data_IF_501488360593
#
_entry.id   IF_501488360593
#
_cell.length_a   1.000
_cell.length_b   1.000
_cell.length_c   1.000
_cell.angle_alpha   90.00
_cell.angle_beta   90.00
_cell.angle_gamma   90.00
#
_symmetry.space_group_name_H-M   'P 1'
#
loop_
_entity.id
_entity.type
_entity.pdbx_description
1 polymer ?
#
# COMPACT_ATOMS: atom_id res chain seq x y z
N UNK A 1 6.43 21.70 5.34
CA UNK A 1 6.02 21.17 3.86
C UNK A 1 5.72 19.51 5.11
N UNK A 2 4.38 18.94 4.58
CA UNK A 2 3.77 17.94 5.49
C UNK A 2 4.81 16.94 5.42
N UNK A 3 5.12 16.20 6.15
CA UNK A 3 5.87 15.09 6.36
C UNK A 3 5.27 14.33 5.94
N UNK A 4 5.08 13.33 4.78
CA UNK A 4 4.28 12.58 4.19
C UNK A 4 5.55 11.25 5.29
N UNK A 5 4.17 10.28 5.74
CA UNK A 5 4.61 9.24 6.19
C UNK A 5 5.24 8.46 5.92
N UNK A 6 6.12 7.24 5.74
CA UNK A 6 6.48 5.98 5.31
C UNK A 6 5.30 4.67 4.55
N UNK A 7 4.39 5.19 5.14
CA UNK A 7 3.16 4.91 4.46
C UNK A 7 2.78 5.63 3.35
N UNK A 8 2.49 6.78 3.57
CA UNK A 8 2.24 7.70 2.04
C UNK A 8 3.16 7.57 1.06
N UNK A 9 4.57 7.25 1.13
CA UNK A 9 5.76 7.00 0.60
C UNK A 9 5.11 5.72 -0.70
N UNK A 10 5.22 4.49 0.60
CA UNK A 10 4.52 3.24 0.29
C UNK A 10 3.43 3.09 -0.87
N UNK A 11 2.51 3.81 0.16
CA UNK A 11 0.98 3.73 -1.03
C UNK A 11 0.41 5.34 -2.02
N UNK A 12 1.90 5.92 -2.14
CA UNK A 12 0.91 6.57 -2.81
C UNK A 12 -0.11 8.11 -2.41
N UNK A 13 0.43 9.48 -2.47
CA UNK A 13 -0.23 10.04 -2.49
C UNK A 13 -1.67 9.86 -2.67
N UNK A 14 -2.49 10.71 -2.40
CA UNK A 14 -4.02 10.58 -2.22
C UNK A 14 -4.42 10.81 -3.64
N UNK A 15 -4.19 12.07 -4.18
CA UNK A 15 -4.01 12.77 -5.30
C UNK A 15 -3.68 11.49 -6.47
N UNK A 16 -2.19 11.01 -6.64
CA UNK A 16 -2.15 9.71 -7.34
C UNK A 16 -3.02 8.65 -7.30
N UNK A 17 -3.68 8.65 -6.35
CA UNK A 17 -4.68 7.32 -6.10
C UNK A 17 -6.09 7.84 -7.03
N UNK A 18 -6.38 8.64 -6.68
CA UNK A 18 -7.92 9.58 -7.56
C UNK A 18 -7.26 9.46 -8.90
N UNK A 19 -6.49 10.16 -9.65
CA UNK A 19 -6.03 10.26 -10.64
C UNK A 19 -5.69 9.06 -11.44
N UNK A 20 -5.59 7.63 -10.56
CA UNK A 20 -4.92 6.39 -11.42
C UNK A 20 -6.43 5.80 -11.54
N UNK A 21 -7.38 5.96 -10.36
CA UNK A 21 -8.68 5.21 -10.88
C UNK A 21 -9.81 6.46 -11.55
N UNK A 22 -9.35 7.43 -11.57
CA UNK A 22 -9.90 8.04 -12.66
C UNK A 22 -9.67 7.43 -14.17
N UNK A 23 -8.32 7.51 -14.52
CA UNK A 23 -7.79 7.38 -16.00
C UNK A 23 -7.97 5.68 -16.07
N UNK A 24 -7.73 4.66 -15.51
CA UNK A 24 -7.86 3.44 -15.44
C UNK A 24 -8.67 2.77 -15.55
N UNK A 25 -10.03 3.51 -15.07
CA UNK A 25 -11.51 2.89 -14.68
C UNK A 25 -12.95 4.08 -14.72
N UNK A 26 -12.72 4.42 -13.85
CA UNK A 26 -13.85 5.99 -13.86
C UNK A 26 -13.95 6.43 -15.43
N UNK A 27 -13.27 7.49 -15.90
CA UNK A 27 -13.72 7.77 -17.13
C UNK A 27 -13.17 7.08 -18.20
N UNK A 28 -13.21 5.93 -18.23
CA UNK A 28 -12.54 5.04 -19.62
C UNK A 28 -14.14 4.89 -20.68
N UNK A 29 -15.31 4.90 -20.24
CA UNK A 29 -16.39 4.99 -20.87
C UNK A 29 -16.26 6.45 -21.01
N UNK A 30 -16.91 7.60 -20.59
CA UNK A 30 -16.86 8.94 -20.69
C UNK A 30 -15.63 9.10 -21.74
N UNK A 31 -14.54 8.79 -22.35
CA UNK A 31 -13.60 8.73 -23.21
C UNK A 31 -13.71 8.48 -24.33
N UNK A 32 -14.46 7.01 -24.30
CA UNK A 32 -14.06 6.24 -25.45
C UNK A 32 -16.22 6.64 -26.09
N UNK A 33 -16.96 7.09 -25.42
CA UNK A 33 -18.02 7.95 -25.74
C UNK A 33 -18.22 9.09 -26.74
N UNK A 34 -16.97 9.76 -25.92
CA UNK A 34 -16.50 11.35 -25.95
C UNK A 34 -16.06 10.61 -27.46
N UNK A 35 -14.88 10.11 -28.20
CA UNK A 35 -14.20 9.01 -28.89
C UNK A 35 -15.01 8.74 -30.33
N UNK A 36 -16.14 8.33 -30.03
CA UNK A 36 -17.40 7.59 -30.69
C UNK A 36 -18.14 9.05 -31.14
N UNK A 37 -18.73 9.81 -30.30
CA UNK A 37 -19.94 10.73 -30.10
C UNK A 37 -19.36 12.07 -31.03
N UNK A 38 -17.73 12.22 -31.06
CA UNK A 38 -17.59 13.74 -31.80
C UNK A 38 -16.65 12.63 -33.62
N UNK A 39 -16.61 11.39 -33.18
CA UNK A 39 -16.62 11.10 -34.77
C UNK A 39 -17.80 10.72 -35.56
N UNK A 40 -19.00 11.24 -35.00
CA UNK A 40 -20.23 10.58 -35.55
C UNK A 40 -20.52 12.64 -35.85
N UNK A 41 -20.73 13.43 -34.84
CA UNK A 41 -21.44 14.51 -34.77
C UNK A 41 -20.50 15.73 -35.15
N UNK A 42 -19.24 15.33 -35.03
CA UNK A 42 -18.09 16.30 -35.06
C UNK A 42 -17.77 16.90 -33.46
N UNK A 43 -16.44 17.70 -33.52
CA UNK A 43 -16.10 17.55 -32.52
C UNK A 43 -16.96 19.25 -31.61
N UNK A 44 -17.11 19.94 -32.67
CA UNK A 44 -17.44 21.09 -32.28
C UNK A 44 -19.08 21.43 -31.90
N UNK A 45 -19.73 20.01 -32.42
CA UNK A 45 -21.04 19.78 -31.92
C UNK A 45 -21.67 18.92 -30.37
N UNK A 46 -20.50 18.08 -30.13
CA UNK A 46 -20.08 17.34 -29.17
C UNK A 46 -19.78 18.32 -28.23
N UNK A 47 -18.61 19.27 -28.35
CA UNK A 47 -18.62 20.21 -27.12
C UNK A 47 -19.48 20.98 -26.55
N UNK A 48 -20.92 21.43 -27.45
CA UNK A 48 -21.80 22.15 -27.41
C UNK A 48 -22.70 21.42 -26.41
N UNK A 49 -23.03 19.92 -26.66
CA UNK A 49 -24.10 19.03 -25.68
C UNK A 49 -24.18 18.51 -24.11
N UNK A 50 -24.63 19.54 -23.10
CA UNK A 50 -24.08 19.25 -21.54
C UNK A 50 -24.23 18.04 -21.36
N UNK A 51 -24.70 16.89 -21.87
CA UNK A 51 -24.65 15.44 -21.24
C UNK A 51 -23.37 15.12 -21.47
N UNK A 52 -22.50 15.25 -21.99
CA UNK A 52 -21.27 14.96 -22.06
C UNK A 52 -20.60 15.44 -21.32
N UNK A 53 -20.26 16.96 -20.59
CA UNK A 53 -19.75 17.42 -19.33
C UNK A 53 -20.51 16.37 -18.46
N UNK A 54 -21.46 16.14 -18.48
CA UNK A 54 -22.19 15.14 -17.08
C UNK A 54 -21.83 13.95 -16.64
N UNK A 55 -21.03 13.18 -18.07
CA UNK A 55 -20.77 11.95 -17.42
C UNK A 55 -19.09 12.18 -16.86
N UNK A 56 -18.72 13.10 -17.21
CA UNK A 56 -16.92 12.91 -16.84
C UNK A 56 -16.94 13.73 -15.36
N UNK A 57 -17.98 14.58 -15.30
CA UNK A 57 -18.70 14.88 -13.85
C UNK A 57 -18.66 13.95 -12.89
N UNK A 58 -19.30 12.69 -12.80
CA UNK A 58 -20.14 11.53 -12.60
C UNK A 58 -18.87 10.65 -12.41
N UNK A 59 -18.17 10.50 -13.62
CA UNK A 59 -16.60 9.87 -13.19
C UNK A 59 -15.33 9.89 -12.68
N UNK A 60 -15.78 11.90 -12.33
CA UNK A 60 -14.73 12.48 -11.35
C UNK A 60 -15.39 11.99 -10.09
N UNK A 61 -16.08 12.41 -9.60
CA UNK A 61 -17.27 12.48 -8.52
C UNK A 61 -16.94 10.28 -7.78
N UNK A 62 -16.86 9.93 -8.84
CA UNK A 62 -16.51 8.12 -8.87
C UNK A 62 -15.32 7.93 -8.37
N UNK A 63 -14.27 8.77 -8.97
CA UNK A 63 -13.05 8.07 -8.92
C UNK A 63 -12.67 9.26 -7.38
N UNK A 64 -13.04 9.81 -7.22
CA UNK A 64 -12.87 10.91 -5.94
C UNK A 64 -13.04 9.80 -4.53
N UNK A 65 -14.43 9.29 -4.53
CA UNK A 65 -15.11 8.43 -3.94
C UNK A 65 -14.19 7.29 -3.25
N UNK A 66 -13.60 6.47 -4.56
CA UNK A 66 -12.67 5.10 -4.57
C UNK A 66 -11.35 5.23 -4.51
N UNK A 67 -10.67 6.58 -4.73
CA UNK A 67 -9.39 6.71 -4.62
C UNK A 67 -9.22 7.40 -3.86
N UNK A 68 -10.08 7.69 -2.63
CA UNK A 68 -9.57 7.98 -1.31
C UNK A 68 -9.44 7.25 0.17
N UNK A 69 -10.19 6.20 -0.35
CA UNK A 69 -9.63 4.73 0.43
C UNK A 69 -8.85 3.86 -0.31
N UNK A 70 -7.59 3.84 0.18
CA UNK A 70 -7.22 2.70 -0.40
C UNK A 70 -7.00 1.35 -0.38
N UNK A 71 -7.93 0.69 0.84
CA UNK A 71 -8.41 -0.25 1.17
C UNK A 71 -9.76 -0.63 1.12
N UNK A 72 -10.63 -0.23 0.29
CA UNK A 72 -11.95 -0.60 0.69
C UNK A 72 -12.31 -2.17 0.25
N UNK A 73 -12.84 -2.26 1.33
CA UNK A 73 -13.49 -3.87 1.32
C UNK A 73 -14.66 -4.24 0.51
N UNK A 74 -14.71 -5.12 0.11
CA UNK A 74 -16.16 -5.71 -0.74
C UNK A 74 -17.22 -5.36 0.01
N UNK A 75 -18.23 -4.79 0.06
CA UNK A 75 -18.86 -4.91 -1.51
C UNK A 75 -18.82 -3.37 -1.78
N UNK A 76 -18.19 -2.39 -0.55
CA UNK A 76 -18.12 -0.99 -1.39
C UNK A 76 -17.24 -1.13 -2.53
N UNK A 77 -16.17 -1.57 -2.60
CA UNK A 77 -15.49 -1.37 -4.15
C UNK A 77 -16.29 -1.43 -5.03
N UNK A 78 -16.79 -2.41 -5.16
CA UNK A 78 -18.21 -2.86 -6.22
C UNK A 78 -19.40 -1.93 -6.48
N UNK A 79 -20.10 -1.82 -5.35
CA UNK A 79 -20.88 -0.44 -5.15
C UNK A 79 -20.27 0.73 -5.81
N UNK A 80 -19.15 1.09 -5.29
CA UNK A 80 -18.59 2.30 -5.81
C UNK A 80 -18.63 2.31 -7.94
N UNK A 81 -18.30 1.28 -7.90
CA UNK A 81 -18.75 1.70 -9.87
C UNK A 81 -19.59 1.86 -10.69
N UNK A 82 -21.13 2.04 -9.31
CA UNK A 82 -22.46 2.15 -10.13
C UNK A 82 -22.43 3.90 -9.75
N UNK A 83 -21.29 4.00 -9.31
CA UNK A 83 -21.57 6.02 -8.79
C UNK A 83 -21.66 6.41 -9.70
N UNK A 84 -20.65 6.83 -10.93
CA UNK A 84 -20.98 7.37 -12.43
C UNK A 84 -21.71 7.11 -13.04
N UNK A 85 -22.25 6.06 -13.48
CA UNK A 85 -23.61 5.66 -14.28
C UNK A 85 -25.11 5.96 -13.57
N UNK A 86 -24.97 6.13 -12.31
CA UNK A 86 -26.58 6.09 -11.50
C UNK A 86 -26.47 7.68 -12.06
N UNK A 87 -25.16 8.78 -11.10
CA UNK A 87 -25.51 10.37 -11.58
C UNK A 87 -25.92 10.62 -12.36
N UNK A 88 -24.71 9.74 -13.32
CA UNK A 88 -25.22 10.16 -14.78
C UNK A 88 -26.86 10.26 -15.06
N UNK A 89 -27.44 9.17 -15.21
CA UNK A 89 -28.74 8.55 -15.57
C UNK A 89 -29.57 9.39 -15.14
N UNK A 90 -29.32 9.43 -13.37
CA UNK A 90 -30.30 10.50 -12.80
C UNK A 90 -30.64 12.28 -13.14
N UNK A 91 -29.15 12.34 -13.81
CA UNK A 91 -29.56 13.77 -14.48
C UNK A 91 -29.89 13.77 -15.77
N UNK A 92 -29.79 12.81 -16.59
CA UNK A 92 -29.66 12.55 -17.83
C UNK A 92 -31.16 12.36 -18.20
N UNK A 93 -31.90 11.68 -17.55
CA UNK A 93 -33.09 11.17 -17.63
C UNK A 93 -34.07 12.14 -17.19
N UNK A 94 -33.71 12.76 -16.52
CA UNK A 94 -34.31 14.75 -16.33
C UNK A 94 -34.49 15.91 -17.24
N UNK A 95 -33.03 15.38 -18.23
CA UNK A 95 -32.98 16.71 -19.70
C UNK A 95 -33.80 15.94 -20.29
N UNK A 96 -33.87 14.81 -21.19
CA UNK A 96 -34.06 13.88 -22.00
C UNK A 96 -34.93 13.11 -21.96
N UNK A 97 -35.16 12.63 -20.42
CA UNK A 97 -36.67 12.08 -20.46
C UNK A 97 -36.82 10.32 -20.37
N UNK A 98 -37.07 9.67 -19.31
CA UNK A 98 -36.48 8.38 -19.13
C UNK A 98 -36.88 7.19 -20.34
N UNK A 99 -37.74 7.70 -21.75
CA UNK A 99 -38.09 6.66 -22.41
C UNK A 99 -36.90 7.00 -23.27
N UNK A 100 -36.32 8.37 -23.94
CA UNK A 100 -35.11 8.70 -24.95
C UNK A 100 -34.28 8.05 -24.69
N UNK A 101 -33.67 8.20 -23.14
CA UNK A 101 -32.50 7.64 -22.51
C UNK A 101 -32.10 6.06 -22.40
N UNK A 102 -33.42 5.46 -22.16
CA UNK A 102 -33.46 3.90 -22.32
C UNK A 102 -33.75 3.32 -24.15
N UNK A 103 -33.78 4.31 -24.77
CA UNK A 103 -33.64 3.93 -26.21
C UNK A 103 -32.35 4.25 -26.88
N UNK A 104 -31.37 4.86 -26.00
CA UNK A 104 -29.80 5.26 -26.79
C UNK A 104 -29.27 4.22 -26.07
N UNK A 105 -28.64 3.51 -27.34
CA UNK A 105 -27.80 2.36 -26.88
C UNK A 105 -26.29 2.67 -26.52
N UNK A 106 -25.74 3.68 -26.39
CA UNK A 106 -24.65 4.32 -25.77
C UNK A 106 -24.75 4.27 -23.92
N UNK A 107 -25.95 4.20 -23.30
CA UNK A 107 -26.59 4.38 -21.90
C UNK A 107 -26.18 2.98 -21.68
N UNK A 108 -27.30 2.12 -22.41
CA UNK A 108 -27.01 0.34 -21.88
C UNK A 108 -25.75 0.03 -22.02
N UNK A 109 -24.56 0.35 -22.84
CA UNK A 109 -23.23 -0.32 -22.87
C UNK A 109 -22.74 0.38 -21.68
N UNK A 110 -23.77 2.02 -21.14
CA UNK A 110 -22.36 2.34 -20.07
C UNK A 110 -23.33 1.25 -18.63
N UNK A 111 -23.93 0.84 -18.59
CA UNK A 111 -24.76 -0.06 -17.23
C UNK A 111 -24.30 -1.29 -17.22
N UNK A 112 -24.37 -1.85 -18.80
CA UNK A 112 -23.65 -3.47 -18.73
C UNK A 112 -21.92 -3.23 -18.54
N UNK A 113 -21.01 -2.14 -18.96
CA UNK A 113 -20.28 -1.74 -18.76
C UNK A 113 -19.57 -1.44 -17.21
N UNK A 114 -20.47 -0.77 -15.96
CA UNK A 114 -20.25 -0.98 -14.70
C UNK A 114 -20.59 -1.96 -14.29
N UNK A 115 -21.75 -2.62 -14.34
CA UNK A 115 -21.84 -4.00 -13.58
C UNK A 115 -21.07 -4.81 -14.00
N UNK A 116 -20.30 -5.02 -14.81
CA UNK A 116 -19.84 -6.14 -15.42
C UNK A 116 -18.15 -5.60 -14.56
N UNK A 117 -17.73 -4.49 -14.79
CA UNK A 117 -16.70 -4.12 -13.56
C UNK A 117 -17.15 -4.65 -12.07
N UNK A 118 -18.14 -4.06 -11.69
CA UNK A 118 -18.68 -3.73 -10.31
C UNK A 118 -18.57 -5.89 -10.01
N UNK A 119 -19.23 -6.41 -10.54
CA UNK A 119 -19.22 -7.61 -10.56
C UNK A 119 -17.75 -8.61 -10.38
N UNK A 120 -16.95 -7.77 -11.24
CA UNK A 120 -15.60 -8.45 -11.60
C UNK A 120 -15.11 -8.27 -10.12
N UNK A 121 -15.28 -7.28 -9.73
CA UNK A 121 -14.18 -6.66 -8.55
C UNK A 121 -15.42 -7.57 -7.52
N UNK A 122 -16.38 -7.58 -7.26
CA UNK A 122 -17.43 -8.65 -5.93
C UNK A 122 -16.46 -9.61 -6.36
N UNK A 123 -16.02 -10.47 -7.50
CA UNK A 123 -15.65 -11.85 -7.63
C UNK A 123 -14.02 -11.99 -6.97
N UNK A 124 -13.33 -10.53 -7.04
CA UNK A 124 -12.09 -10.35 -6.37
C UNK A 124 -11.93 -10.44 -5.10
N UNK A 125 -13.47 -9.98 -4.32
CA UNK A 125 -12.62 -9.48 -3.24
C UNK A 125 -13.60 -11.05 -2.38
N UNK A 126 -14.49 -11.85 -3.18
CA UNK A 126 -14.76 -13.18 -2.29
C UNK A 126 -13.47 -14.03 -2.48
N UNK A 127 -12.87 -14.40 -3.79
CA UNK A 127 -12.10 -15.09 -3.49
C UNK A 127 -10.69 -14.67 -4.01
N UNK A 128 -9.82 -13.94 -3.54
CA UNK A 128 -8.69 -13.20 -3.58
C UNK A 128 -7.80 -14.36 -3.80
N UNK A 129 -8.12 -16.04 -3.91
CA UNK A 129 -7.10 -16.75 -4.10
C UNK A 129 -6.81 -16.48 -5.26
N UNK A 130 -8.05 -16.25 -6.26
CA UNK A 130 -8.13 -16.37 -7.74
C UNK A 130 -7.43 -14.67 -8.38
N UNK A 131 -7.20 -14.22 -7.62
CA UNK A 131 -7.09 -12.24 -8.00
C UNK A 131 -6.91 -12.06 -9.42
N UNK A 132 -5.40 -13.19 -9.82
CA UNK A 132 -4.64 -13.17 -11.05
C UNK A 132 -5.86 -13.12 -12.44
N UNK A 133 -6.71 -13.99 -12.43
CA UNK A 133 -7.50 -13.97 -13.30
C UNK A 133 -8.62 -12.78 -13.31
N UNK A 134 -8.57 -12.29 -12.23
CA UNK A 134 -9.80 -11.26 -12.34
C UNK A 134 -9.39 -9.72 -12.67
N UNK A 135 -8.09 -9.59 -12.47
CA UNK A 135 -6.99 -8.85 -12.99
C UNK A 135 -7.20 -8.84 -14.42
N UNK A 136 -6.52 -9.87 -15.33
CA UNK A 136 -6.93 -10.75 -16.24
C UNK A 136 -8.70 -9.85 -16.83
N UNK A 137 -9.31 -10.77 -16.68
CA UNK A 137 -10.76 -10.34 -17.07
C UNK A 137 -11.19 -9.00 -16.90
N UNK A 138 -10.72 -7.96 -16.04
CA UNK A 138 -11.18 -6.15 -15.67
C UNK A 138 -10.47 -5.92 -16.68
N UNK A 139 -9.33 -6.13 -17.14
CA UNK A 139 -8.48 -5.45 -18.11
C UNK A 139 -8.86 -5.49 -19.63
N UNK A 140 -9.39 -7.04 -19.82
CA UNK A 140 -9.89 -7.39 -20.77
C UNK A 140 -11.44 -7.04 -20.98
N UNK A 141 -12.59 -6.76 -20.14
CA UNK A 141 -13.33 -6.01 -19.96
C UNK A 141 -13.63 -4.65 -20.54
N UNK A 142 -12.18 -3.85 -19.89
CA UNK A 142 -11.67 -2.33 -20.51
C UNK A 142 -11.81 -2.36 -21.57
N UNK A 143 -10.80 -3.25 -22.56
CA UNK A 143 -10.08 -3.14 -23.62
C UNK A 143 -11.54 -3.53 -24.64
N UNK A 144 -11.98 -4.52 -24.25
CA UNK A 144 -13.61 -4.73 -24.71
C UNK A 144 -14.59 -3.77 -25.01
N UNK A 145 -14.74 -2.87 -24.38
CA UNK A 145 -15.58 -2.01 -24.34
C UNK A 145 -15.35 -0.75 -25.70
N UNK A 146 -13.92 -0.65 -26.52
CA UNK A 146 -13.81 -0.16 -27.86
C UNK A 146 -14.50 -0.44 -28.31
N UNK A 147 -14.47 -1.82 -29.13
CA UNK A 147 -15.14 -2.45 -29.85
C UNK A 147 -16.25 -2.53 -29.97
N UNK A 148 -16.98 -2.58 -28.66
CA UNK A 148 -18.33 -2.63 -28.29
C UNK A 148 -18.87 -1.10 -28.49
N UNK A 149 -18.10 -0.07 -28.19
CA UNK A 149 -19.05 1.56 -28.82
C UNK A 149 -18.52 1.79 -30.16
N UNK A 150 -17.73 1.19 -30.91
CA UNK A 150 -17.33 1.32 -32.06
C UNK A 150 -18.93 0.50 -33.15
N UNK A 151 -19.02 -0.43 -32.59
CA UNK A 151 -20.03 -1.47 -33.47
C UNK A 151 -21.45 -0.58 -33.12
N UNK A 152 -21.66 0.22 -32.17
CA UNK A 152 -23.08 0.62 -32.03
C UNK A 152 -23.12 2.18 -32.70
N UNK A 153 -21.65 2.02 -32.63
CA UNK A 153 -21.74 3.62 -33.70
C UNK A 153 -21.94 3.30 -35.57
N UNK A 154 -21.87 2.13 -35.80
CA UNK A 154 -21.39 1.66 -37.11
C UNK A 154 -23.34 1.00 -37.23
N UNK A 155 -23.89 0.14 -36.48
CA UNK A 155 -25.00 -0.61 -36.72
C UNK A 155 -26.16 0.74 -36.74
N UNK A 156 -26.63 1.86 -36.30
CA UNK A 156 -27.26 2.85 -36.25
C UNK A 156 -28.43 1.82 -36.21
N UNK A 157 -28.50 1.55 -35.33
CA UNK A 157 -30.04 0.58 -34.80
C UNK A 157 -29.84 0.38 -33.11
N UNK A 158 -31.41 0.67 -32.58
CA UNK A 158 -31.59 1.05 -31.27
C UNK A 158 -31.03 -0.18 -30.14
N UNK A 159 -31.02 -1.24 -30.57
CA UNK A 159 -30.32 -2.33 -30.29
C UNK A 159 -29.89 -3.29 -31.13
N UNK A 160 -28.64 -4.10 -31.26
CA UNK A 160 -28.62 -5.08 -31.94
C UNK A 160 -28.90 -6.76 -31.68
N UNK A 161 -29.45 -7.38 -32.27
CA UNK A 161 -30.15 -8.79 -32.37
C UNK A 161 -28.16 -9.72 -31.55
N UNK A 162 -28.35 -10.55 -31.13
CA UNK A 162 -26.89 -11.68 -30.91
C UNK A 162 -26.46 -12.02 -31.82
N UNK A 163 -27.41 -12.20 -33.08
CA UNK A 163 -26.97 -12.88 -34.51
C UNK A 163 -26.59 -11.62 -34.96
N UNK A 164 -26.87 -10.71 -35.19
CA UNK A 164 -26.45 -9.66 -35.90
C UNK A 164 -24.91 -8.57 -35.54
N UNK A 165 -24.60 -9.56 -34.28
CA UNK A 165 -23.40 -8.70 -33.85
C UNK A 165 -22.75 -9.69 -34.46
N UNK A 166 -22.79 -11.49 -34.23
CA UNK A 166 -22.16 -12.06 -34.74
C UNK A 166 -21.72 -12.32 -36.03
N UNK A 167 -22.39 -11.57 -36.82
CA UNK A 167 -22.55 -11.60 -38.59
C UNK A 167 -21.57 -10.11 -38.61
N UNK A 168 -22.05 -9.43 -38.07
CA UNK A 168 -21.07 -8.12 -38.66
C UNK A 168 -19.48 -8.31 -38.22
N UNK A 169 -19.38 -8.93 -36.93
CA UNK A 169 -17.71 -9.30 -36.38
C UNK A 169 -17.57 -9.97 -36.92
N UNK A 170 -18.12 -11.07 -37.85
CA UNK A 170 -17.44 -12.01 -38.39
C UNK A 170 -17.45 -11.92 -39.82
N UNK A 171 -18.45 -11.24 -40.38
CA UNK A 171 -17.66 -11.21 -42.39
C UNK A 171 -16.79 -9.81 -42.57
N UNK A 172 -17.05 -9.03 -41.95
CA UNK A 172 -15.93 -7.93 -41.91
C UNK A 172 -14.44 -8.00 -41.57
N UNK A 173 -13.39 -8.34 -42.46
CA UNK A 173 -11.90 -8.30 -42.12
C UNK A 173 -11.72 -7.41 -41.04
N UNK A 174 -12.15 -5.84 -41.00
CA UNK A 174 -11.39 -5.04 -40.28
C UNK A 174 -11.97 -5.27 -38.93
N UNK A 175 -13.65 -5.69 -38.97
CA UNK A 175 -14.05 -5.52 -37.50
C UNK A 175 -13.10 -6.96 -36.97
N UNK A 176 -12.87 -8.23 -37.49
CA UNK A 176 -12.30 -9.60 -37.04
C UNK A 176 -11.01 -9.01 -36.18
N UNK A 177 -10.12 -7.92 -37.22
CA UNK A 177 -8.84 -7.71 -36.60
C UNK A 177 -8.89 -6.66 -35.50
N UNK A 178 -10.21 -5.29 -35.33
CA UNK A 178 -10.28 -4.74 -34.17
C UNK A 178 -10.63 -5.84 -32.70
N UNK A 179 -11.96 -7.08 -33.17
CA UNK A 179 -12.15 -7.67 -31.94
C UNK A 179 -10.65 -8.49 -31.28
N UNK A 180 -10.25 -8.87 -32.67
CA UNK A 180 -8.88 -9.86 -32.09
C UNK A 180 -8.10 -9.06 -31.39
N UNK A 181 -7.58 -7.94 -32.00
CA UNK A 181 -6.73 -6.76 -31.22
C UNK A 181 -6.91 -6.04 -29.68
N UNK A 182 -8.32 -6.21 -29.38
CA UNK A 182 -8.88 -5.68 -28.61
C UNK A 182 -8.82 -6.72 -27.70
N UNK A 183 -9.05 -7.92 -27.67
CA UNK A 183 -8.42 -9.29 -26.82
C UNK A 183 -7.08 -9.17 -26.65
N UNK A 184 -6.18 -9.51 -28.05
CA UNK A 184 -4.86 -9.45 -27.36
C UNK A 184 -4.34 -8.59 -26.77
N UNK A 185 -5.03 -6.85 -27.04
CA UNK A 185 -4.58 -5.98 -26.06
C UNK A 185 -4.92 -5.76 -24.12
N UNK A 186 -5.88 -6.18 -24.44
CA UNK A 186 -6.68 -6.46 -22.74
C UNK A 186 -5.91 -7.63 -22.10
N UNK A 187 -5.44 -9.09 -22.57
CA UNK A 187 -5.03 -9.79 -21.86
C UNK A 187 -2.96 -9.37 -21.81
N UNK A 188 -2.23 -8.37 -22.86
CA UNK A 188 -1.41 -7.84 -22.39
C UNK A 188 -1.37 -6.76 -21.17
N UNK A 189 -2.49 -5.83 -21.37
CA UNK A 189 -2.53 -5.16 -20.34
C UNK A 189 -2.41 -5.59 -19.47
N UNK A 190 -3.62 -6.37 -18.99
CA UNK A 190 -3.79 -7.89 -17.47
C UNK A 190 -2.68 -8.00 -17.51
N UNK A 191 -1.98 -8.92 -18.52
CA UNK A 191 -0.53 -9.70 -17.83
C UNK A 191 0.18 -8.45 -17.42
N UNK A 192 0.53 -7.43 -17.41
CA UNK A 192 1.29 -6.35 -17.00
C UNK A 192 1.09 -5.98 -16.06
N UNK A 193 -0.11 -5.77 -16.04
CA UNK A 193 -1.19 -5.23 -14.15
C UNK A 193 -0.60 -6.71 -13.41
N UNK A 194 -0.92 -7.87 -13.92
CA UNK A 194 -0.68 -8.67 -12.66
C UNK A 194 1.35 -8.57 -12.31
N UNK A 195 2.01 -8.75 -13.67
CA UNK A 195 3.11 -8.76 -12.93
C UNK A 195 3.30 -7.50 -12.02
N UNK A 196 3.05 -6.46 -12.36
CA UNK A 196 3.33 -4.90 -11.43
C UNK A 196 2.34 -5.55 -10.18
N UNK A 197 1.50 -6.26 -9.74
CA UNK A 197 1.18 -6.25 -8.65
C UNK A 197 2.32 -7.58 -8.02
N UNK A 198 2.81 -8.30 -8.62
CA UNK A 198 3.81 -9.06 -8.20
C UNK A 198 4.94 -8.54 -7.46
N UNK A 199 5.82 -7.73 -8.58
CA UNK A 199 6.78 -7.05 -8.40
C UNK A 199 6.74 -6.24 -6.98
N UNK A 200 5.34 -5.16 -6.81
CA UNK A 200 5.12 -4.36 -5.80
C UNK A 200 4.68 -5.36 -4.59
N UNK A 201 4.31 -6.40 -4.76
CA UNK A 201 4.43 -7.47 -3.42
C UNK A 201 5.80 -7.98 -2.47
N UNK A 202 6.51 -7.97 -3.64
CA UNK A 202 8.42 -8.76 -3.66
C UNK A 202 8.64 -7.30 -2.71
N UNK A 203 8.74 -6.06 -3.40
CA UNK A 203 9.27 -4.75 -3.05
C UNK A 203 8.75 -4.01 -1.47
N UNK A 204 7.04 -4.41 -1.50
CA UNK A 204 6.63 -4.63 -0.16
C UNK A 204 7.50 -5.70 1.05
N UNK A 205 8.04 -6.70 0.82
CA UNK A 205 8.31 -7.92 1.35
C UNK A 205 9.91 -7.55 1.34
N UNK A 206 10.52 -7.07 0.72
CA UNK A 206 11.75 -6.90 0.75
C UNK A 206 12.05 -5.44 1.59
N UNK A 207 11.42 -4.83 1.79
CA UNK A 207 11.51 -3.30 2.24
C UNK A 207 10.60 -3.80 3.93
N UNK A 208 10.47 -4.45 4.03
CA UNK A 208 9.87 -4.83 5.30
C UNK A 208 10.52 -5.67 6.03
N UNK A 209 11.65 -6.60 5.00
CA UNK A 209 12.82 -7.60 6.00
C UNK A 209 14.09 -6.38 6.04
N UNK A 210 13.85 -5.45 5.10
CA UNK A 210 14.94 -4.63 5.53
C UNK A 210 14.95 -3.53 6.91
N UNK A 211 13.55 -3.03 6.50
CA UNK A 211 13.33 -1.98 7.74
C UNK A 211 13.44 -3.19 9.23
N UNK A 212 12.78 -4.68 8.94
CA UNK A 212 13.24 -5.04 10.52
C UNK A 212 14.86 -5.82 10.52
N UNK A 213 15.82 -6.07 9.91
CA UNK A 213 17.09 -5.82 10.14
C UNK A 213 18.02 -4.63 10.27
N UNK A 214 17.20 -3.53 9.81
CA UNK A 214 17.55 -2.20 10.48
C UNK A 214 17.44 -2.22 11.59
N UNK A 215 16.41 -2.00 11.94
CA UNK A 215 15.46 -2.06 13.42
C UNK A 215 17.05 -3.33 14.62
N UNK A 216 16.86 -4.33 14.12
CA UNK A 216 18.33 -4.54 14.86
C UNK A 216 19.09 -4.12 15.04
N UNK A 217 19.78 -3.64 14.37
CA UNK A 217 20.61 -2.65 14.09
C UNK A 217 20.96 -1.25 14.99
N UNK A 218 20.25 -0.33 14.43
CA UNK A 218 19.62 1.27 14.86
C UNK A 218 19.00 1.42 16.12
N UNK A 219 17.81 0.14 16.66
CA UNK A 219 16.54 0.75 17.52
C UNK A 219 15.94 1.48 16.25
N UNK A 220 14.29 0.78 16.70
CA UNK A 220 13.26 1.03 16.34
C UNK A 220 13.35 2.70 15.96
N UNK A 221 13.63 3.77 17.12
CA UNK A 221 13.11 4.75 17.02
C UNK A 221 14.37 6.13 16.02
N UNK A 222 15.79 5.23 16.06
CA UNK A 222 16.67 5.82 15.69
C UNK A 222 16.59 5.85 14.07
N UNK A 223 15.86 4.69 13.53
CA UNK A 223 15.82 4.06 12.43
C UNK A 223 14.22 5.10 12.03
N UNK A 224 13.69 5.38 12.39
CA UNK A 224 12.76 6.14 12.02
C UNK A 224 12.40 8.02 11.85
N UNK A 225 13.51 7.94 12.99
CA UNK A 225 13.79 9.51 12.65
C UNK A 225 14.94 10.01 11.83
N UNK A 226 15.87 8.67 11.69
CA UNK A 226 16.66 9.36 10.29
C UNK A 226 16.10 8.63 9.11
N UNK A 227 15.07 7.89 8.79
CA UNK A 227 14.38 8.05 7.64
C UNK A 227 13.09 9.06 7.29
N UNK A 228 13.12 9.53 7.92
CA UNK A 228 12.54 11.57 7.79
C UNK A 228 13.39 12.61 7.66
N UNK A 229 14.38 12.38 8.93
CA UNK A 229 15.84 13.34 8.59
C UNK A 229 16.84 12.75 8.91
N UNK A 230 17.63 12.38 7.46
CA UNK A 230 19.28 11.91 7.64
C UNK A 230 19.83 12.78 8.61
N UNK A 231 19.88 14.11 8.81
CA UNK A 231 20.99 14.65 9.82
C UNK A 231 20.69 14.35 11.05
N UNK A 232 19.54 13.73 11.59
CA UNK A 232 19.35 13.01 12.96
C UNK A 232 20.43 11.51 13.45
N UNK A 233 21.36 11.12 12.18
CA UNK A 233 22.23 10.31 12.49
C UNK A 233 23.54 11.40 12.84
N UNK A 234 23.56 12.62 12.64
CA UNK A 234 24.89 13.58 12.53
C UNK A 234 25.29 13.47 14.36
N UNK A 235 26.09 13.79 14.62
CA UNK A 235 27.06 13.77 15.84
C UNK A 235 26.89 14.90 16.64
N UNK A 236 26.10 14.96 17.45
CA UNK A 236 25.30 15.75 18.52
C UNK A 236 26.12 15.96 19.89
N UNK A 237 25.85 17.13 20.44
CA UNK A 237 26.38 16.48 22.01
C UNK A 237 25.46 16.92 23.18
N UNK A 238 24.96 16.03 24.09
CA UNK A 238 24.41 15.95 24.54
C UNK A 238 24.09 15.91 25.93
N UNK A 239 23.34 15.91 27.13
CA UNK A 239 23.35 14.89 28.33
C UNK A 239 22.51 14.35 28.35
N UNK A 240 23.14 12.72 28.89
CA UNK A 240 22.61 11.56 28.99
C UNK A 240 23.14 10.77 30.51
N UNK A 241 22.18 10.16 31.01
CA UNK A 241 22.11 8.93 31.91
C UNK A 241 22.41 8.01 31.35
N UNK A 242 23.85 7.22 31.51
CA UNK A 242 24.54 6.01 31.04
C UNK A 242 24.36 5.42 32.19
N UNK A 243 23.44 3.61 31.51
CA UNK A 243 23.69 2.57 32.53
C UNK A 243 24.44 2.08 32.23
N UNK A 244 25.52 1.29 33.11
CA UNK A 244 26.48 0.32 32.26
C UNK A 244 25.78 -1.06 33.56
N UNK A 245 25.58 -2.61 33.22
CA UNK A 245 25.54 -3.21 33.96
C UNK A 245 26.11 -4.68 33.54
N UNK A 246 26.95 -5.46 34.51
CA UNK A 246 27.47 -6.21 34.61
C UNK A 246 27.34 -7.51 35.07
N UNK A 247 27.56 -8.67 34.72
CA UNK A 247 27.14 -10.01 35.57
C UNK A 247 28.47 -10.52 36.48
N UNK A 248 28.42 -10.97 37.33
CA UNK A 248 29.58 -10.63 38.44
C UNK A 248 29.94 -12.37 38.42
N UNK A 249 30.95 -12.66 38.28
CA UNK A 249 31.77 -13.78 38.18
C UNK A 249 30.87 -14.71 36.72
N UNK A 250 30.87 -14.09 35.69
CA UNK A 250 30.10 -14.70 34.51
C UNK A 250 31.88 -15.14 33.82
N UNK A 251 32.16 -14.73 34.02
CA UNK A 251 33.68 -15.25 32.59
C UNK A 251 34.00 -16.41 34.16
N UNK A 252 34.08 -16.22 34.76
CA UNK A 252 34.69 -18.39 35.52
C UNK A 252 33.87 -18.85 35.60
N UNK A 253 32.12 -18.34 35.87
CA UNK A 253 31.20 -19.62 35.21
C UNK A 253 31.02 -20.03 33.99
N UNK A 254 31.12 -19.67 33.07
CA UNK A 254 31.02 -19.29 31.30
C UNK A 254 32.55 -20.55 30.81
N UNK A 255 33.15 -20.64 31.73
CA UNK A 255 35.23 -21.37 31.35
C UNK A 255 34.54 -22.59 31.36
N UNK A 256 33.75 -23.22 32.12
CA UNK A 256 33.51 -24.76 32.12
C UNK A 256 32.14 -25.19 31.96
N UNK A 257 31.60 -24.46 30.95
CA UNK A 257 30.07 -24.78 30.44
C UNK A 257 29.87 -24.93 29.19
N UNK A 258 29.38 -25.95 28.22
CA UNK A 258 28.92 -25.61 26.89
C UNK A 258 28.22 -24.40 26.62
N UNK A 259 28.98 -24.16 25.09
CA UNK A 259 28.55 -22.86 24.94
C UNK A 259 26.78 -22.55 24.66
N UNK A 260 26.31 -23.85 24.04
CA UNK A 260 24.57 -23.47 24.25
C UNK A 260 23.93 -23.04 25.25
N UNK A 261 24.64 -23.53 26.56
CA UNK A 261 24.73 -23.12 28.25
C UNK A 261 24.43 -21.91 28.31
N UNK A 262 25.73 -21.59 27.71
CA UNK A 262 25.63 -19.98 28.11
C UNK A 262 25.08 -19.06 27.20
N UNK A 263 25.25 -19.31 25.98
CA UNK A 263 24.52 -18.54 24.93
C UNK A 263 22.32 -18.70 25.59
N UNK A 264 21.91 -19.75 26.09
CA UNK A 264 20.56 -19.75 26.41
C UNK A 264 20.46 -19.04 27.94
N UNK A 265 21.37 -18.67 28.82
CA UNK A 265 21.29 -18.15 30.09
C UNK A 265 21.38 -16.44 29.23
N UNK A 266 22.40 -16.01 28.23
CA UNK A 266 22.51 -14.80 28.33
C UNK A 266 20.86 -14.20 27.39
N UNK A 267 20.90 -15.00 26.55
CA UNK A 267 19.10 -15.10 25.97
C UNK A 267 18.29 -14.36 26.85
N UNK A 268 17.99 -14.92 27.83
CA UNK A 268 17.23 -15.19 29.11
C UNK A 268 17.40 -13.70 29.87
N UNK A 269 18.95 -13.27 30.14
CA UNK A 269 19.10 -11.99 30.28
C UNK A 269 18.89 -11.04 29.32
N UNK A 270 19.46 -11.16 28.11
CA UNK A 270 19.11 -10.32 27.26
C UNK A 270 17.31 -9.85 27.20
N UNK A 271 16.71 -11.00 26.58
CA UNK A 271 15.20 -10.42 26.95
C UNK A 271 15.01 -9.77 28.04
N UNK A 272 14.97 -10.04 29.44
CA UNK A 272 14.32 -9.64 30.28
C UNK A 272 15.08 -8.10 30.72
N UNK A 273 16.14 -7.84 30.66
CA UNK A 273 16.72 -6.70 30.70
C UNK A 273 16.56 -6.07 29.80
N UNK A 274 16.26 -6.20 28.35
CA UNK A 274 15.81 -4.92 27.20
C UNK A 274 14.31 -4.82 28.08
N UNK A 275 13.66 -6.36 28.03
CA UNK A 275 12.20 -5.63 28.59
C UNK A 275 12.08 -4.68 29.53
N UNK A 276 12.68 -4.63 30.33
CA UNK A 276 13.02 -3.85 31.72
C UNK A 276 13.35 -2.21 30.99
N UNK A 277 14.37 -1.98 30.00
CA UNK A 277 14.97 -0.98 29.63
C UNK A 277 13.72 -0.31 29.09
N UNK A 278 13.21 -0.70 28.37
CA UNK A 278 12.25 -0.09 27.78
C UNK A 278 11.39 0.39 28.00
N UNK A 279 10.45 -0.40 29.14
CA UNK A 279 9.28 -0.28 29.95
C UNK A 279 9.26 1.19 30.88
N UNK A 280 10.87 1.59 31.41
CA UNK A 280 11.47 3.34 31.81
C UNK A 280 12.09 3.71 30.44
N UNK A 281 11.26 3.35 29.16
CA UNK A 281 11.93 4.74 28.66
C UNK A 281 13.36 5.16 28.03
N UNK A 282 14.27 4.09 28.05
CA UNK A 282 15.93 3.52 27.64
C UNK A 282 15.73 3.48 26.26
N UNK A 283 16.71 3.82 26.05
CA UNK A 283 17.25 3.07 24.69
C UNK A 283 17.88 1.99 24.91
N UNK A 284 17.54 1.40 23.58
CA UNK A 284 17.95 -0.11 23.42
C UNK A 284 19.26 -0.30 23.41
N UNK A 285 19.26 -1.64 24.54
CA UNK A 285 20.44 -1.85 25.21
C UNK A 285 21.88 -2.23 23.94
N UNK A 286 22.87 -1.88 24.13
CA UNK A 286 23.94 -2.39 23.60
C UNK A 286 24.55 -3.75 24.77
N UNK A 287 24.28 -4.88 23.87
CA UNK A 287 24.67 -5.71 25.00
C UNK A 287 26.29 -6.61 24.15
N UNK A 288 27.50 -6.71 25.02
CA UNK A 288 28.64 -6.92 24.74
C UNK A 288 29.25 -8.24 26.20
N UNK A 289 28.78 -9.70 25.34
CA UNK A 289 28.43 -10.65 26.35
C UNK A 289 27.54 -10.48 27.17
N UNK A 290 28.43 -10.68 28.75
CA UNK A 290 27.75 -10.43 29.99
C UNK A 290 27.20 -9.38 30.18
N UNK A 291 27.84 -7.79 29.59
CA UNK A 291 27.95 -6.54 29.78
C UNK A 291 26.30 -6.14 29.18
N UNK A 292 25.76 -5.30 29.51
CA UNK A 292 24.84 -4.39 28.84
C UNK A 292 25.37 -2.64 29.10
N UNK A 293 24.90 -2.38 28.25
CA UNK A 293 25.24 -0.56 27.86
C UNK A 293 23.52 0.53 27.38
N UNK A 294 23.28 1.07 28.14
CA UNK A 294 22.18 1.62 27.74
C UNK A 294 21.83 3.16 27.83
N UNK A 295 21.73 4.13 27.89
CA UNK A 295 21.11 5.19 28.44
C UNK A 295 20.08 5.95 28.31
N UNK A 296 19.81 7.59 29.13
CA UNK A 296 18.65 7.80 29.18
C UNK A 296 18.31 9.46 28.96
N UNK A 297 17.20 9.70 28.92
CA UNK A 297 16.74 11.43 28.31
C UNK A 297 17.36 12.09 29.37
N UNK A 298 16.92 11.25 30.84
CA UNK A 298 16.76 12.24 32.38
C UNK A 298 17.22 10.87 33.36
N UNK A 299 17.91 11.34 34.20
CA UNK A 299 18.65 10.79 35.85
C UNK A 299 17.55 9.42 36.44
N UNK A 300 16.68 9.82 35.89
CA UNK A 300 15.35 9.36 37.00
C UNK A 300 14.84 8.41 36.54
N UNK A 301 14.77 8.54 35.18
CA UNK A 301 14.26 7.05 34.61
C UNK A 301 15.45 6.34 34.53
N UNK A 302 17.03 6.14 34.58
CA UNK A 302 18.26 5.65 34.52
C UNK A 302 18.01 4.70 36.32
N UNK A 303 17.84 5.58 37.08
CA UNK A 303 17.55 5.30 38.39
C UNK A 303 16.96 4.19 39.06
N UNK A 304 15.38 4.02 38.16
CA UNK A 304 14.33 3.69 38.48
C UNK A 304 14.66 2.19 37.39
N UNK A 305 15.16 2.47 36.79
CA UNK A 305 15.53 0.96 35.96
C UNK A 305 16.72 0.67 36.91
N UNK A 306 17.41 0.88 36.77
CA UNK A 306 18.76 0.41 37.75
C UNK A 306 18.04 -1.00 39.23
N UNK A 307 17.02 -0.20 39.72
CA UNK A 307 16.08 -0.82 41.11
C UNK A 307 15.57 -2.27 39.88
N UNK A 308 15.11 -1.72 39.37
CA UNK A 308 14.14 -3.04 38.21
C UNK A 308 14.86 -3.86 37.75
N UNK A 309 15.90 -3.58 37.51
CA UNK A 309 17.39 -4.46 36.91
C UNK A 309 17.76 -5.28 37.91
N UNK A 310 18.36 -5.14 38.92
CA UNK A 310 18.96 -5.27 40.21
C UNK A 310 17.87 -6.26 40.45
N UNK A 311 16.78 -6.04 40.65
CA UNK A 311 15.85 -6.97 41.65
C UNK A 311 15.44 -8.25 40.39
N UNK A 312 15.08 -8.01 38.91
CA UNK A 312 14.42 -9.75 38.33
C UNK A 312 15.81 -10.01 37.90
N UNK A 313 16.64 -9.16 37.38
CA UNK A 313 17.90 -10.01 36.92
C UNK A 313 18.65 -10.97 37.64
N UNK A 314 18.92 -10.25 39.12
CA UNK A 314 19.21 -10.92 40.15
C UNK A 314 18.61 -12.53 40.29
N UNK A 315 17.18 -12.23 40.50
CA UNK A 315 16.20 -13.36 40.65
C UNK A 315 16.29 -14.82 39.41
N UNK A 316 16.61 -13.86 37.97
CA UNK A 316 16.76 -14.66 37.18
C UNK A 316 18.56 -15.42 37.09
N UNK A 317 19.53 -14.37 37.29
CA UNK A 317 20.89 -15.16 37.82
C UNK A 317 21.14 -16.33 39.00
N UNK A 318 20.08 -16.27 39.76
CA UNK A 318 20.14 -16.87 41.09
C UNK A 318 20.56 -18.10 40.76
N UNK A 319 19.83 -18.59 40.57
CA UNK A 319 20.20 -20.29 39.87
C UNK A 319 21.16 -21.05 38.96
N UNK A 320 21.95 -19.86 38.62
CA UNK A 320 23.53 -20.17 38.28
C UNK A 320 24.41 -19.68 39.09
N UNK A 321 24.03 -19.00 40.04
CA UNK A 321 25.10 -18.39 41.20
C UNK A 321 25.92 -16.95 41.05
N UNK A 322 24.87 -16.47 40.07
CA UNK A 322 25.53 -15.32 39.28
C UNK A 322 25.05 -14.17 40.10
N UNK A 323 25.58 -12.66 40.06
CA UNK A 323 24.71 -11.93 40.50
C UNK A 323 25.16 -10.13 39.28
N UNK A 324 24.78 -9.57 40.00
CA UNK A 324 24.83 -8.24 38.74
C UNK A 324 25.58 -6.61 39.87
N UNK A 325 26.17 -5.78 38.86
CA UNK A 325 26.73 -5.06 38.92
C UNK A 325 25.96 -3.90 38.36
N UNK A 326 25.78 -3.01 38.52
CA UNK A 326 25.00 -1.97 38.24
C UNK A 326 25.44 -0.32 38.22
N UNK A 327 26.61 0.20 37.06
CA UNK A 327 26.67 1.40 37.30
C UNK A 327 26.16 2.49 36.55
N UNK A 328 25.86 4.11 37.18
CA UNK A 328 24.96 5.19 37.11
C UNK A 328 26.02 6.35 36.66
N UNK A 329 26.26 7.25 35.47
CA UNK A 329 26.68 8.34 35.41
C UNK A 329 25.60 9.37 34.63
N UNK A 330 25.60 10.40 34.85
CA UNK A 330 25.06 11.48 34.12
C UNK A 330 26.30 12.08 33.83
N UNK A 331 26.32 12.94 32.81
CA UNK A 331 26.78 14.05 32.19
C UNK A 331 27.07 13.79 29.99
N UNK A 332 27.94 15.32 29.73
CA UNK A 332 28.10 14.95 27.85
C UNK A 332 28.43 14.36 27.74
N UNK A 333 27.76 13.67 26.43
CA UNK A 333 28.12 12.58 25.41
C UNK A 333 28.01 13.00 24.16
N UNK A 334 28.82 12.33 23.37
CA UNK A 334 28.12 12.81 21.44
C UNK A 334 27.32 11.28 21.20
N UNK A 335 26.16 11.69 20.78
CA UNK A 335 25.42 10.78 20.24
C UNK A 335 25.12 11.16 18.80
N UNK A 336 25.44 10.27 18.52
CA UNK A 336 24.81 10.05 16.62
C UNK A 336 26.34 8.88 15.65
N UNK A 337 26.04 8.62 14.35
CA UNK A 337 26.61 7.79 13.83
C UNK A 337 28.23 7.42 13.88
N UNK A 338 29.00 6.44 14.89
CA UNK A 338 30.31 6.65 14.51
C UNK A 338 31.06 5.31 14.22
N UNK A 339 31.91 5.72 13.24
CA UNK A 339 32.43 4.67 12.46
C UNK A 339 33.73 4.97 11.17
N UNK A 340 33.90 4.04 10.72
CA UNK A 340 35.06 4.15 9.19
C UNK A 340 34.35 5.51 8.54
N UNK A 341 35.14 6.24 7.48
CA UNK A 341 34.79 6.40 6.23
C UNK A 341 33.67 5.31 5.48
N UNK A 342 33.97 4.60 5.60
CA UNK A 342 33.14 3.08 4.84
C UNK A 342 31.87 2.93 5.52
N UNK A 343 31.80 3.50 7.03
CA UNK A 343 30.42 3.39 7.77
C UNK A 343 30.05 4.36 7.45
N UNK A 344 30.05 5.90 7.86
CA UNK A 344 29.80 7.11 8.04
C UNK A 344 28.71 7.59 6.64
#
# INVERSE_FOLDING_TARGET
MTTSSLTQQIQGSQTGRILREFVTNSALFPVFDAIRASSVTGLGEYLREPPHYLIFIAAGIQAWQLGRQPNLRWPYRSLGNLIAPTLYTLVDMILEGPGEFWAAPNHIVYWVFAIGMAIVYALEGIAPARKTWFILSANLWRVLLFPVLYAVSELSTELPTISSLRIYWLENSGHRFIFWAAIFFGLLLGARDVQLDRYLAVLRRVALQLKQVSEWSLAPDLLAKSLQDASTLQQRRVERAVLFMDVRGFTQWSENKPPELVVGMLNQFYEEAESIVMQYGGHKPHFTADELLTWFEQPQQAIDTAVHLNQQIHRLLHPYQLSVGIGLHWGSVVEGLMGSSSTR
#
